data_IF_438087302782
#
_entry.id   IF_438087302782
#
_cell.length_a   1.000
_cell.length_b   1.000
_cell.length_c   1.000
_cell.angle_alpha   90.00
_cell.angle_beta   90.00
_cell.angle_gamma   90.00
#
_symmetry.space_group_name_H-M   'P 1'
#
loop_
_entity.id
_entity.type
_entity.pdbx_description
1 polymer ?
#
# COMPACT_ATOMS: atom_id res chain seq x y z
N UNK A 1 1.26 30.53 -3.10
CA UNK A 1 0.41 29.98 -2.21
C UNK A 1 1.59 28.04 -3.36
N UNK A 2 1.13 28.23 -4.24
CA UNK A 2 1.71 26.15 -5.25
C UNK A 2 2.91 26.43 -5.00
N UNK A 3 3.98 27.09 -5.51
CA UNK A 3 5.09 27.00 -4.78
C UNK A 3 5.58 26.90 -3.63
N UNK A 4 4.47 27.56 -2.64
CA UNK A 4 5.32 27.22 -1.38
C UNK A 4 5.12 25.32 -1.06
N UNK A 5 4.18 24.87 -1.27
CA UNK A 5 3.34 23.59 -1.37
C UNK A 5 4.57 22.68 -1.42
N UNK A 6 5.28 22.39 -2.44
CA UNK A 6 6.17 21.74 -3.14
C UNK A 6 7.53 22.26 -2.41
N UNK A 7 8.00 23.60 -2.20
CA UNK A 7 9.22 23.63 -1.28
C UNK A 7 8.80 22.91 0.36
N UNK A 8 7.68 23.53 0.82
CA UNK A 8 7.25 22.48 2.08
C UNK A 8 7.33 20.94 2.01
N UNK A 9 6.92 20.24 0.98
CA UNK A 9 6.90 18.77 0.43
C UNK A 9 8.40 18.78 0.45
N UNK A 10 8.96 19.09 -0.16
CA UNK A 10 10.49 18.84 -0.18
C UNK A 10 11.06 18.47 1.28
N UNK A 11 10.83 19.79 1.86
CA UNK A 11 11.15 20.06 3.32
C UNK A 11 11.24 18.44 4.01
N UNK A 12 9.63 18.71 4.48
CA UNK A 12 8.90 17.50 5.02
C UNK A 12 9.88 15.68 4.39
N UNK A 13 10.21 16.02 2.71
CA UNK A 13 10.96 14.71 2.72
C UNK A 13 12.36 14.41 3.75
N UNK A 14 12.97 15.68 3.33
CA UNK A 14 14.48 15.75 3.99
C UNK A 14 14.58 15.33 5.76
N UNK A 15 13.21 15.83 6.19
CA UNK A 15 12.76 15.15 7.98
C UNK A 15 13.23 13.91 7.75
N UNK A 16 12.33 13.33 6.83
CA UNK A 16 11.61 12.11 6.87
C UNK A 16 12.92 10.82 6.69
N UNK A 17 13.59 11.46 5.71
CA UNK A 17 14.47 10.93 5.29
C UNK A 17 15.62 11.20 6.26
N UNK A 18 15.93 11.67 7.03
CA UNK A 18 17.21 11.46 8.18
C UNK A 18 16.51 9.89 9.29
N UNK A 19 15.11 9.88 8.98
CA UNK A 19 15.01 9.19 10.21
C UNK A 19 15.00 7.97 9.23
N UNK A 20 14.93 7.32 7.48
CA UNK A 20 15.33 6.41 6.78
C UNK A 20 13.88 6.19 6.32
N UNK A 21 12.77 6.98 6.85
CA UNK A 21 11.48 6.90 5.98
C UNK A 21 10.80 7.08 5.14
N UNK A 22 10.06 7.26 4.61
CA UNK A 22 9.14 7.79 3.45
C UNK A 22 8.38 9.27 3.91
N UNK A 23 8.03 9.85 3.32
CA UNK A 23 7.33 11.59 3.33
C UNK A 23 5.96 10.73 3.99
N UNK A 24 5.13 11.31 4.61
CA UNK A 24 3.35 10.97 4.50
C UNK A 24 2.77 10.88 3.32
N UNK A 25 1.74 9.98 3.53
CA UNK A 25 0.82 10.19 2.35
C UNK A 25 0.45 11.64 2.15
N UNK A 26 -0.06 11.66 1.23
CA UNK A 26 -0.79 13.18 0.66
C UNK A 26 -2.24 12.96 1.53
N UNK A 27 -2.43 14.35 2.15
CA UNK A 27 -3.73 14.95 2.52
C UNK A 27 -4.72 14.87 1.67
N UNK A 28 -5.75 15.13 1.69
CA UNK A 28 -7.02 15.80 1.03
C UNK A 28 -6.67 17.14 0.42
N UNK A 29 -5.85 18.13 1.46
CA UNK A 29 -5.45 19.64 0.68
C UNK A 29 -4.38 19.62 0.45
N UNK A 30 -3.25 18.81 0.66
CA UNK A 30 -2.16 18.43 -0.53
C UNK A 30 -2.48 18.26 -1.92
N UNK A 31 -3.06 17.33 -2.00
CA UNK A 31 -3.70 16.27 -2.90
C UNK A 31 -4.39 17.86 -3.95
N UNK A 32 -4.95 18.66 -3.20
CA UNK A 32 -5.56 19.41 -4.26
C UNK A 32 -4.68 20.50 -4.59
N UNK A 33 -3.80 20.92 -3.82
CA UNK A 33 -2.66 21.88 -4.01
C UNK A 33 -2.09 20.76 -5.20
N UNK A 34 -1.46 19.66 -5.30
CA UNK A 34 -0.85 18.78 -6.54
C UNK A 34 -2.19 18.75 -7.64
N UNK A 35 -3.26 19.03 -7.79
CA UNK A 35 -3.86 19.32 -9.17
C UNK A 35 -4.23 20.61 -9.24
N UNK A 36 -3.79 21.48 -8.52
CA UNK A 36 -3.84 22.62 -9.13
C UNK A 36 -2.68 23.44 -9.67
N UNK A 37 -1.34 22.77 -9.22
CA UNK A 37 0.20 22.08 -10.36
C UNK A 37 0.13 21.69 -11.23
N UNK A 38 -1.05 20.48 -11.20
CA UNK A 38 -1.32 19.81 -12.30
C UNK A 38 -1.92 20.79 -13.69
N UNK A 39 -2.49 21.26 -13.24
CA UNK A 39 -3.50 22.44 -14.08
C UNK A 39 -2.51 23.12 -15.25
N UNK A 40 -1.50 23.62 -14.55
CA UNK A 40 -0.47 24.58 -14.82
C UNK A 40 1.12 24.11 -14.08
N UNK A 41 1.84 23.00 -15.03
CA UNK A 41 2.22 22.38 -14.07
C UNK A 41 3.99 23.26 -13.80
N UNK A 42 4.58 24.12 -13.36
CA UNK A 42 6.05 24.67 -12.85
C UNK A 42 7.33 23.84 -13.76
N UNK A 43 7.64 24.74 -15.00
CA UNK A 43 8.75 24.18 -15.52
C UNK A 43 9.69 23.88 -14.13
N UNK A 44 10.20 22.22 -14.66
CA UNK A 44 11.19 21.54 -14.19
C UNK A 44 10.66 20.66 -12.74
N UNK A 45 9.31 21.09 -12.43
CA UNK A 45 8.55 19.97 -11.78
C UNK A 45 7.54 19.50 -12.06
N UNK A 46 7.34 18.73 -13.44
CA UNK A 46 6.53 17.91 -14.34
C UNK A 46 6.57 16.67 -13.43
N UNK A 47 7.55 16.18 -13.16
CA UNK A 47 8.20 14.49 -12.63
C UNK A 47 7.84 14.14 -11.64
N UNK A 48 8.13 15.56 -10.70
CA UNK A 48 7.47 15.18 -8.98
C UNK A 48 6.29 15.41 -8.82
N UNK A 49 5.35 16.10 -9.67
CA UNK A 49 4.13 16.44 -9.79
C UNK A 49 3.63 15.06 -10.34
N UNK A 50 3.89 14.66 -11.01
CA UNK A 50 3.30 12.76 -11.63
C UNK A 50 3.48 11.90 -10.89
N UNK A 51 4.44 11.83 -9.75
CA UNK A 51 4.90 11.35 -8.79
C UNK A 51 4.00 10.97 -7.53
N UNK A 52 3.37 12.53 -7.35
CA UNK A 52 3.03 12.94 -6.45
C UNK A 52 1.66 12.27 -6.64
N UNK A 53 0.78 12.60 -7.56
CA UNK A 53 -0.50 12.12 -8.26
C UNK A 53 -0.53 10.62 -7.99
N UNK A 54 -0.06 10.26 -8.73
CA UNK A 54 0.49 8.58 -8.75
C UNK A 54 0.84 7.79 -7.56
N UNK A 55 1.93 8.06 -6.66
CA UNK A 55 2.49 6.94 -5.52
C UNK A 55 1.79 7.75 -4.25
N UNK A 56 1.25 9.32 -4.46
CA UNK A 56 1.75 9.40 -2.62
C UNK A 56 0.25 9.86 -2.36
N UNK A 57 -0.60 9.95 -2.98
CA UNK A 57 -2.47 10.15 -2.95
C UNK A 57 -2.61 8.67 -2.18
N UNK A 58 -3.24 8.34 -1.41
CA UNK A 58 -3.90 7.25 -0.51
C UNK A 58 -4.90 6.63 -1.94
N UNK A 59 -5.04 5.41 -1.17
CA UNK A 59 -5.93 4.57 -2.11
C UNK A 59 -7.28 4.34 -1.27
N UNK A 60 -8.01 3.72 -1.82
CA UNK A 60 -9.49 3.75 -1.32
C UNK A 60 -10.43 4.62 -0.74
N UNK A 61 -10.72 4.65 0.62
CA UNK A 61 -11.98 5.55 0.47
C UNK A 61 -11.68 6.86 1.72
N UNK A 62 -10.04 7.04 1.79
CA UNK A 62 -9.73 8.07 2.24
C UNK A 62 -10.25 9.52 1.39
N UNK A 63 -10.13 10.53 2.46
CA UNK A 63 -10.47 11.51 1.37
C UNK A 63 -9.53 12.30 0.47
N UNK A 64 -8.17 12.20 0.44
CA UNK A 64 -7.34 12.08 -0.45
C UNK A 64 -7.89 11.41 -1.83
N UNK A 65 -7.80 10.58 -1.39
CA UNK A 65 -8.54 9.56 -2.82
C UNK A 65 -9.89 9.88 -3.38
N UNK A 66 -10.73 10.79 -2.52
CA UNK A 66 -12.00 11.05 -3.07
C UNK A 66 -11.32 12.23 -4.22
N UNK A 67 -10.54 13.15 -3.51
CA UNK A 67 -10.15 14.43 -4.40
C UNK A 67 -9.77 13.98 -5.44
N UNK A 68 -8.57 13.08 -5.70
CA UNK A 68 -7.39 12.20 -6.92
C UNK A 68 -8.64 11.74 -7.77
N UNK A 69 -9.48 10.74 -7.49
CA UNK A 69 -10.48 10.10 -8.22
C UNK A 69 -11.30 11.42 -8.88
N UNK A 70 -11.75 12.30 -8.52
CA UNK A 70 -12.55 13.22 -9.11
C UNK A 70 -11.72 13.58 -9.79
N UNK A 71 -10.69 14.18 -10.09
CA UNK A 71 -10.10 14.52 -10.77
C UNK A 71 -9.64 14.00 -12.15
N UNK A 72 -9.07 12.53 -11.78
CA UNK A 72 -8.56 11.74 -12.76
C UNK A 72 -9.95 11.61 -13.07
N UNK A 73 -10.79 11.37 -12.65
CA UNK A 73 -12.34 11.06 -13.77
C UNK A 73 -12.47 12.41 -14.38
N UNK A 74 -12.33 13.60 -14.06
CA UNK A 74 -12.59 14.57 -15.28
C UNK A 74 -11.55 14.54 -16.22
N UNK A 75 -10.38 14.03 -16.11
CA UNK A 75 -9.79 14.02 -17.39
C UNK A 75 -9.65 13.16 -17.68
N UNK A 76 -9.89 11.84 -17.06
CA UNK A 76 -10.28 10.46 -18.41
C UNK A 76 -11.81 10.81 -19.04
N UNK A 77 -12.88 11.65 -18.78
CA UNK A 77 -14.33 11.96 -19.27
C UNK A 77 -13.73 12.74 -20.25
N UNK A 78 -12.29 13.95 -20.14
CA UNK A 78 -12.39 15.07 -21.50
C UNK A 78 -12.80 16.30 -20.75
N UNK A 79 -13.60 16.54 -19.61
CA UNK A 79 -13.86 17.61 -18.96
C UNK A 79 -13.10 18.20 -18.07
N UNK A 80 -12.01 17.53 -18.18
CA UNK A 80 -10.54 18.46 -17.77
C UNK A 80 -9.35 18.25 -18.57
N UNK A 81 -8.25 19.41 -18.86
CA UNK A 81 -6.81 18.93 -19.62
C UNK A 81 -6.01 19.06 -18.56
N UNK A 82 -5.17 18.28 -19.02
CA UNK A 82 -4.02 18.00 -18.50
C UNK A 82 -2.86 17.69 -19.46
N UNK A 83 -1.73 18.59 -19.25
CA UNK A 83 -0.42 18.08 -19.97
C UNK A 83 0.24 16.75 -19.91
N UNK A 84 0.30 16.91 -18.73
CA UNK A 84 1.14 15.49 -18.19
C UNK A 84 0.40 14.27 -17.99
N UNK A 85 -1.06 14.50 -18.17
CA UNK A 85 -1.82 13.15 -18.01
C UNK A 85 -3.20 13.10 -19.40
N UNK A 86 -2.74 12.19 -19.94
CA UNK A 86 -3.72 12.01 -21.27
C UNK A 86 -4.99 11.44 -20.45
N UNK A 87 -6.21 11.02 -21.36
CA UNK A 87 -7.37 10.51 -20.96
C UNK A 87 -7.02 9.14 -20.36
N UNK A 88 -6.29 8.31 -21.54
CA UNK A 88 -6.22 7.08 -20.95
C UNK A 88 -5.22 6.96 -19.89
N UNK A 89 -4.21 7.23 -19.88
CA UNK A 89 -3.29 7.32 -18.12
C UNK A 89 -4.21 7.58 -16.96
N UNK A 90 -5.13 8.64 -16.96
CA UNK A 90 -6.33 9.13 -16.21
C UNK A 90 -7.10 7.69 -15.65
N UNK A 91 -7.78 7.48 -16.38
CA UNK A 91 -8.43 5.87 -16.34
C UNK A 91 -7.32 4.66 -15.75
N UNK A 92 -6.37 4.52 -16.45
CA UNK A 92 -5.08 3.68 -15.95
C UNK A 92 -5.17 3.93 -14.42
N UNK A 93 -4.73 5.25 -14.04
CA UNK A 93 -4.60 5.62 -12.80
C UNK A 93 -5.72 5.49 -11.62
N UNK A 94 -7.38 5.58 -12.01
CA UNK A 94 -8.25 5.37 -11.65
C UNK A 94 -8.29 3.85 -11.41
N UNK A 95 -7.80 2.87 -11.94
CA UNK A 95 -7.95 1.35 -11.65
C UNK A 95 -6.94 0.87 -11.26
N UNK A 96 -5.98 1.87 -10.56
CA UNK A 96 -4.93 1.53 -9.08
C UNK A 96 -5.54 2.10 -8.23
N UNK A 97 -6.74 2.53 -7.81
CA UNK A 97 -7.33 2.75 -6.62
C UNK A 97 -7.85 1.55 -5.52
N UNK A 98 -8.22 0.70 -5.82
CA UNK A 98 -8.12 -0.16 -5.19
C UNK A 98 -9.88 -0.33 -4.62
N UNK A 99 -10.67 0.05 -5.51
CA UNK A 99 -12.02 0.41 -5.34
C UNK A 99 -12.33 1.95 -4.05
N UNK A 100 -13.78 1.88 -3.97
CA UNK A 100 -14.39 3.15 -3.68
C UNK A 100 -14.43 3.79 -4.84
N UNK A 101 -14.09 5.90 -4.78
CA UNK A 101 -14.51 6.59 -5.32
C UNK A 101 -13.86 6.52 -6.66
N UNK A 102 -13.40 5.66 -7.30
CA UNK A 102 -13.24 5.22 -8.40
C UNK A 102 -13.83 4.00 -9.24
N UNK A 103 -15.00 3.46 -9.02
CA UNK A 103 -15.77 2.64 -9.42
C UNK A 103 -16.26 2.96 -10.05
N UNK A 104 -17.58 4.19 -9.57
CA UNK A 104 -18.76 4.78 -10.47
C UNK A 104 -18.21 5.42 -12.24
N UNK A 105 -16.83 5.97 -11.96
CA UNK A 105 -16.15 6.74 -12.64
C UNK A 105 -15.87 5.58 -13.76
N UNK A 106 -14.77 4.76 -13.58
CA UNK A 106 -14.72 3.53 -14.23
C UNK A 106 -16.32 3.07 -14.64
N UNK A 107 -16.88 2.42 -14.29
CA UNK A 107 -17.89 2.03 -15.18
C UNK A 107 -18.44 2.78 -15.79
N UNK A 108 -18.63 4.27 -15.89
CA UNK A 108 -19.08 5.52 -16.66
C UNK A 108 -18.27 5.39 -17.98
N UNK A 109 -16.28 5.13 -17.91
CA UNK A 109 -15.79 4.86 -18.95
C UNK A 109 -15.94 3.40 -19.56
N UNK A 110 -16.44 2.80 -19.58
CA UNK A 110 -16.87 1.70 -19.97
C UNK A 110 -17.72 1.79 -21.40
N UNK A 111 -18.58 3.16 -21.58
CA UNK A 111 -19.65 3.55 -22.61
C UNK A 111 -18.55 4.79 -23.41
N UNK A 112 -16.89 5.08 -23.14
CA UNK A 112 -17.00 5.74 -23.86
C UNK A 112 -16.19 5.68 -25.40
N UNK A 113 -16.41 6.70 -26.13
CA UNK A 113 -15.97 6.53 -27.56
C UNK A 113 -14.90 6.90 -27.93
N UNK A 114 -13.84 6.64 -26.76
CA UNK A 114 -12.22 6.39 -27.34
C UNK A 114 -12.17 4.93 -26.86
N UNK A 115 -11.24 4.24 -27.94
CA UNK A 115 -11.86 2.12 -27.31
C UNK A 115 -9.76 2.60 -25.73
N UNK A 116 -9.68 3.48 -26.04
CA UNK A 116 -8.00 3.21 -25.47
C UNK A 116 -8.70 3.27 -23.80
N UNK A 117 -9.37 4.44 -23.90
CA UNK A 117 -9.83 4.42 -22.18
C UNK A 117 -11.15 3.42 -21.31
N UNK A 118 -12.03 3.12 -22.84
CA UNK A 118 -12.49 2.07 -22.28
C UNK A 118 -11.83 0.77 -22.08
N UNK A 119 -10.88 0.32 -22.63
CA UNK A 119 -10.28 -0.89 -22.27
C UNK A 119 -9.37 -0.64 -20.79
N UNK A 120 -8.98 0.42 -20.40
CA UNK A 120 -8.19 1.19 -19.23
C UNK A 120 -9.25 0.71 -18.19
N UNK A 121 -10.42 1.46 -18.32
CA UNK A 121 -11.14 0.98 -17.33
C UNK A 121 -12.15 -0.09 -17.04
N UNK A 122 -12.41 -1.07 -18.58
CA UNK A 122 -12.18 -2.48 -17.95
C UNK A 122 -11.07 -3.12 -17.59
N UNK A 123 -10.14 -2.96 -17.57
CA UNK A 123 -8.95 -3.53 -16.64
C UNK A 123 -8.62 -3.49 -15.70
N UNK A 124 -9.35 -1.97 -15.48
CA UNK A 124 -9.36 -1.28 -13.59
C UNK A 124 -10.44 -2.16 -13.05
N UNK A 125 -11.65 -2.71 -13.81
CA UNK A 125 -12.97 -3.19 -13.10
C UNK A 125 -12.55 -4.68 -13.03
N UNK A 126 -11.56 -5.59 -13.51
CA UNK A 126 -11.78 -6.93 -13.53
C UNK A 126 -10.55 -7.01 -12.29
N UNK A 127 -9.89 -5.93 -11.98
CA UNK A 127 -9.07 -6.34 -10.43
C UNK A 127 -9.87 -5.45 -9.40
N UNK A 128 -10.75 -5.02 -9.47
CA UNK A 128 -11.88 -4.42 -8.07
C UNK A 128 -12.54 -5.04 -8.16
N UNK A 129 -12.53 -6.00 -7.17
CA UNK A 129 -13.36 -7.13 -6.69
C UNK A 129 -15.27 -6.67 -5.61
N UNK A 130 -14.52 -5.36 -4.58
CA UNK A 130 -15.03 -5.40 -3.61
C UNK A 130 -16.32 -3.64 -3.96
N UNK A 131 -17.36 -3.92 -5.23
CA UNK A 131 -18.49 -3.31 -5.46
C UNK A 131 -19.57 -3.37 -5.21
N UNK A 132 -19.76 -4.67 -4.85
CA UNK A 132 -21.28 -4.32 -4.08
C UNK A 132 -22.36 -4.04 -5.64
N UNK A 133 -23.21 -3.45 -5.18
CA UNK A 133 -24.26 -2.58 -5.77
C UNK A 133 -23.73 -2.50 -6.79
N UNK A 134 -22.91 -1.85 -7.53
CA UNK A 134 -22.34 -1.67 -9.01
C UNK A 134 -22.12 -2.74 -9.46
N UNK A 135 -22.13 -3.81 -8.88
CA UNK A 135 -22.17 -5.35 -9.66
C UNK A 135 -23.25 -5.20 -10.94
N UNK A 136 -24.26 -4.81 -10.84
CA UNK A 136 -25.52 -4.36 -11.31
C UNK A 136 -25.53 -3.71 -12.42
N UNK A 137 -24.35 -2.24 -11.90
CA UNK A 137 -24.32 -1.59 -13.02
C UNK A 137 -23.25 -1.72 -14.15
N UNK A 138 -22.53 -2.96 -14.02
CA UNK A 138 -21.62 -3.37 -15.15
C UNK A 138 -22.76 -4.40 -15.58
N UNK A 139 -23.30 -5.79 -15.52
CA UNK A 139 -24.11 -6.42 -15.83
C UNK A 139 -25.55 -6.10 -16.57
N UNK A 140 -25.69 -4.46 -16.37
CA UNK A 140 -26.54 -3.93 -16.87
C UNK A 140 -26.38 -3.50 -18.15
N UNK A 141 -24.91 -2.92 -18.47
CA UNK A 141 -23.89 -2.43 -19.40
C UNK A 141 -23.88 -3.98 -20.49
N UNK A 142 -23.47 -4.83 -19.77
CA UNK A 142 -22.82 -5.75 -20.39
C UNK A 142 -24.69 -6.76 -21.39
N UNK A 143 -25.62 -6.58 -20.61
CA UNK A 143 -26.67 -6.88 -21.17
C UNK A 143 -27.16 -5.97 -22.14
N UNK A 144 -26.98 -4.85 -22.27
CA UNK A 144 -27.35 -3.80 -23.29
C UNK A 144 -26.35 -4.00 -24.33
N UNK A 145 -25.20 -4.80 -24.18
CA UNK A 145 -24.35 -5.32 -25.24
C UNK A 145 -22.78 -4.56 -25.22
N UNK A 146 -22.99 -4.07 -24.07
CA UNK A 146 -21.09 -3.29 -24.07
C UNK A 146 -20.16 -4.49 -24.24
N UNK A 147 -19.50 -4.32 -24.90
CA UNK A 147 -18.45 -5.49 -25.30
C UNK A 147 -17.35 -5.32 -23.70
N UNK A 148 -17.10 -4.35 -23.67
CA UNK A 148 -16.26 -4.18 -22.40
C UNK A 148 -16.94 -4.58 -21.00
N UNK A 149 -17.98 -4.03 -20.60
CA UNK A 149 -19.03 -4.67 -19.88
C UNK A 149 -18.72 -6.41 -19.71
N UNK A 150 -19.13 -6.94 -20.67
CA UNK A 150 -19.14 -8.50 -20.94
C UNK A 150 -17.47 -8.61 -21.05
N UNK A 151 -16.59 -8.10 -20.80
CA UNK A 151 -15.32 -8.73 -21.00
C UNK A 151 -14.89 -8.50 -19.14
N UNK A 152 -15.38 -7.82 -18.72
CA UNK A 152 -15.33 -7.27 -17.38
C UNK A 152 -16.28 -8.71 -16.26
N UNK A 153 -17.35 -8.92 -16.88
CA UNK A 153 -18.26 -9.85 -16.30
C UNK A 153 -17.65 -11.29 -16.58
N UNK A 154 -17.21 -11.32 -17.92
CA UNK A 154 -16.57 -12.73 -17.92
C UNK A 154 -15.02 -13.18 -16.94
N UNK A 155 -14.19 -11.89 -17.05
CA UNK A 155 -13.52 -12.41 -15.65
C UNK A 155 -13.53 -12.16 -14.88
N UNK A 156 -14.49 -11.91 -14.26
CA UNK A 156 -15.00 -12.15 -12.75
C UNK A 156 -15.55 -14.02 -13.01
N UNK A 157 -16.66 -13.89 -14.14
CA UNK A 157 -16.80 -15.59 -13.91
C UNK A 157 -15.50 -16.44 -13.93
N UNK A 158 -14.75 -16.09 -14.43
CA UNK A 158 -13.91 -16.92 -14.64
C UNK A 158 -12.56 -16.78 -13.67
N UNK A 159 -12.91 -15.89 -12.23
CA UNK A 159 -11.94 -15.87 -11.34
C UNK A 159 -10.63 -15.06 -11.40
N UNK A 160 -10.13 -14.59 -12.58
CA UNK A 160 -9.06 -14.29 -12.99
C UNK A 160 -7.89 -13.57 -12.34
N UNK A 161 -8.41 -12.65 -11.43
CA UNK A 161 -7.97 -11.77 -10.53
C UNK A 161 -7.43 -12.84 -9.28
N UNK A 162 -7.74 -14.13 -9.02
CA UNK A 162 -6.97 -14.92 -8.53
C UNK A 162 -6.39 -16.07 -9.53
N UNK A 163 -6.94 -16.90 -10.39
CA UNK A 163 -6.12 -17.71 -11.65
C UNK A 163 -4.99 -17.07 -12.03
N UNK A 164 -4.70 -16.17 -12.30
CA UNK A 164 -3.89 -15.23 -13.03
C UNK A 164 -2.31 -15.21 -12.27
N UNK A 165 -2.93 -15.47 -11.05
CA UNK A 165 -1.56 -15.00 -10.10
C UNK A 165 -0.39 -16.40 -10.39
N UNK A 166 0.52 -15.87 -9.92
CA UNK A 166 1.74 -16.84 -10.18
C UNK A 166 1.51 -17.88 -9.30
N UNK A 167 2.31 -19.08 -9.49
CA UNK A 167 1.93 -20.09 -9.16
C UNK A 167 3.05 -20.33 -7.60
N UNK A 168 2.81 -20.94 -6.68
CA UNK A 168 3.39 -20.83 -5.30
C UNK A 168 4.54 -21.59 -5.75
N UNK A 169 5.49 -21.04 -4.93
CA UNK A 169 6.95 -21.45 -5.70
C UNK A 169 7.16 -23.08 -4.59
N UNK A 170 7.54 -24.24 -5.10
CA UNK A 170 8.21 -25.32 -4.30
C UNK A 170 9.14 -24.82 -3.33
N UNK A 171 9.77 -24.16 -3.32
CA UNK A 171 10.72 -23.73 -2.26
C UNK A 171 10.84 -22.29 -1.84
N UNK A 172 11.15 -21.63 -0.70
CA UNK A 172 11.11 -20.09 -0.42
C UNK A 172 13.09 -20.07 -0.13
N UNK A 173 14.12 -19.33 -0.47
CA UNK A 173 15.40 -19.43 0.59
C UNK A 173 15.07 -17.96 1.33
N UNK A 174 14.90 -18.12 2.80
CA UNK A 174 14.98 -17.23 3.31
C UNK A 174 16.23 -16.57 4.27
N UNK A 175 16.38 -15.25 4.72
CA UNK A 175 17.39 -14.80 5.41
C UNK A 175 16.71 -14.64 7.12
N UNK A 176 17.39 -15.20 8.16
CA UNK A 176 16.09 -15.27 9.65
C UNK A 176 16.90 -14.35 10.07
N UNK A 177 15.66 -13.37 10.79
CA UNK A 177 15.87 -12.84 11.80
C UNK A 177 15.13 -13.11 13.42
N UNK A 178 15.96 -13.61 13.91
CA UNK A 178 15.33 -14.15 14.96
C UNK A 178 15.48 -14.07 16.44
N UNK A 179 14.21 -13.79 16.89
CA UNK A 179 13.97 -13.44 18.42
C UNK A 179 13.39 -14.14 19.30
N UNK A 180 14.82 -14.55 20.39
CA UNK A 180 14.18 -15.98 20.94
C UNK A 180 13.16 -15.46 22.15
N UNK A 181 12.38 -17.04 22.86
CA UNK A 181 11.38 -16.13 23.96
C UNK A 181 10.39 -16.04 22.98
N UNK A 182 9.31 -15.77 23.96
CA UNK A 182 8.45 -14.98 24.07
C UNK A 182 8.09 -13.60 23.47
N UNK A 183 7.38 -13.61 22.04
CA UNK A 183 7.16 -12.12 21.74
C UNK A 183 5.61 -11.66 21.25
N UNK A 184 5.33 -10.70 22.45
CA UNK A 184 4.54 -9.95 22.70
C UNK A 184 3.77 -8.66 21.25
N UNK A 185 2.85 -8.31 21.43
CA UNK A 185 2.42 -7.21 20.56
C UNK A 185 3.15 -5.88 20.69
N UNK A 186 3.26 -5.89 22.22
CA UNK A 186 4.08 -4.50 22.38
C UNK A 186 5.34 -4.60 22.79
N UNK A 187 6.52 -5.40 22.42
CA UNK A 187 7.57 -5.87 21.78
C UNK A 187 7.35 -5.22 20.25
N UNK A 188 6.73 -5.10 19.35
CA UNK A 188 6.32 -4.86 18.09
C UNK A 188 5.75 -3.42 17.94
N UNK A 189 5.14 -3.52 18.55
CA UNK A 189 3.80 -1.91 18.62
C UNK A 189 4.20 -1.56 20.21
N UNK A 190 5.23 -0.79 20.81
CA UNK A 190 5.14 -0.50 22.04
C UNK A 190 3.84 0.07 22.58
N UNK A 191 2.82 0.24 23.61
CA UNK A 191 1.87 1.03 24.00
C UNK A 191 2.26 2.78 24.47
N UNK A 192 3.44 2.78 24.81
CA UNK A 192 3.67 4.46 25.11
C UNK A 192 4.03 4.89 23.35
N UNK A 193 4.45 4.45 21.90
CA UNK A 193 4.39 4.78 20.95
C UNK A 193 3.18 4.72 20.18
N UNK A 194 2.05 4.27 20.67
CA UNK A 194 0.68 4.02 20.02
C UNK A 194 0.29 5.53 19.88
N UNK A 195 0.60 6.42 19.37
CA UNK A 195 0.23 7.83 18.86
C UNK A 195 0.81 7.63 17.92
N UNK A 196 1.66 7.09 17.33
CA UNK A 196 2.45 7.31 16.14
C UNK A 196 1.81 6.22 15.28
N UNK A 197 0.54 5.04 15.73
CA UNK A 197 0.67 3.91 14.51
C UNK A 197 -0.38 4.60 13.51
N UNK A 198 -1.05 5.78 13.09
CA UNK A 198 -1.62 6.09 11.64
C UNK A 198 0.14 6.03 10.78
N UNK A 199 1.19 6.12 11.18
CA UNK A 199 2.32 6.84 10.73
C UNK A 199 2.82 5.39 10.21
N UNK A 200 2.59 4.28 9.90
CA UNK A 200 3.05 2.84 9.70
C UNK A 200 4.75 3.16 10.12
N UNK A 201 5.16 3.73 8.93
CA UNK A 201 6.67 3.29 8.84
C UNK A 201 7.10 4.25 10.07
N UNK A 202 6.49 5.35 10.92
CA UNK A 202 7.21 6.20 12.06
C UNK A 202 6.92 5.22 13.31
N UNK A 203 5.59 4.55 13.37
CA UNK A 203 5.76 3.60 14.39
C UNK A 203 6.07 2.51 14.57
N UNK A 204 7.05 1.75 13.26
CA UNK A 204 7.75 0.41 13.22
C UNK A 204 8.84 0.97 13.78
N UNK A 205 9.66 2.34 13.57
CA UNK A 205 11.18 2.48 14.38
C UNK A 205 10.70 2.52 15.80
N UNK A 206 9.69 2.03 16.81
CA UNK A 206 9.85 1.88 18.12
C UNK A 206 9.51 0.13 18.33
N UNK A 207 10.07 -1.03 17.18
CA UNK A 207 10.05 -2.24 17.48
C UNK A 207 11.04 -2.70 17.68
N UNK A 208 10.86 -3.53 18.78
CA UNK A 208 11.84 -4.11 19.56
C UNK A 208 12.91 -2.87 20.26
N UNK A 209 12.14 -1.78 20.58
CA UNK A 209 12.53 -0.31 21.62
C UNK A 209 13.32 -1.31 22.85
N UNK A 210 11.99 -1.92 23.86
CA UNK A 210 13.02 -2.09 24.91
C UNK A 210 12.49 -3.72 25.35
N UNK A 211 13.40 -4.45 24.65
CA UNK A 211 13.70 -6.17 25.22
C UNK A 211 13.53 -6.15 26.57
N UNK A 212 12.41 -7.66 26.47
CA UNK A 212 12.81 -8.11 27.94
C UNK A 212 13.53 -8.70 28.19
N UNK A 213 14.34 -8.91 29.82
CA UNK A 213 15.18 -9.70 30.11
C UNK A 213 15.15 -11.16 29.45
N UNK A 214 14.45 -11.91 29.34
CA UNK A 214 13.95 -13.21 28.49
C UNK A 214 13.57 -12.84 27.39
N UNK A 215 14.17 -11.87 26.25
CA UNK A 215 14.61 -12.30 25.27
C UNK A 215 15.33 -11.96 24.58
N UNK A 216 16.27 -13.02 23.74
CA UNK A 216 17.39 -12.30 22.51
C UNK A 216 17.07 -11.63 21.66
N UNK A 217 17.38 -10.71 21.48
CA UNK A 217 17.32 -9.59 20.50
C UNK A 217 18.59 -9.64 19.26
N UNK A 218 18.97 -10.25 17.94
CA UNK A 218 19.56 -9.74 17.38
C UNK A 218 19.96 -8.65 16.86
N UNK A 219 21.40 -7.32 17.19
CA UNK A 219 21.15 -6.06 17.31
C UNK A 219 22.17 -5.49 16.83
N UNK A 220 22.12 -4.66 15.88
CA UNK A 220 23.97 -3.78 15.70
C UNK A 220 23.80 -2.49 16.45
N UNK A 221 24.97 -1.81 16.47
CA UNK A 221 24.82 -0.44 16.97
C UNK A 221 23.96 0.49 16.64
N UNK A 222 23.43 1.23 17.06
CA UNK A 222 22.04 2.45 17.58
C UNK A 222 22.33 3.02 16.39
N UNK A 223 21.75 3.66 15.19
CA UNK A 223 22.57 5.10 14.41
C UNK A 223 20.84 5.89 14.43
N UNK A 224 21.02 7.24 14.49
CA UNK A 224 20.40 8.51 14.36
C UNK A 224 19.04 7.90 13.58
N UNK A 225 17.56 7.22 14.39
CA UNK A 225 16.64 7.49 13.61
C UNK A 225 16.34 5.90 13.25
N UNK A 226 17.52 5.13 13.94
CA UNK A 226 17.11 3.81 13.36
C UNK A 226 17.90 2.91 15.22
N UNK A 227 16.85 1.73 15.33
CA UNK A 227 17.23 1.33 16.68
C UNK A 227 18.10 -0.12 16.09
N UNK A 228 19.12 -0.76 16.79
CA UNK A 228 19.80 -1.82 16.91
C UNK A 228 19.33 -2.97 15.88
N UNK A 229 18.29 -3.00 16.65
CA UNK A 229 17.56 -4.55 15.45
C UNK A 229 16.89 -4.58 14.65
N UNK A 230 16.51 -3.08 14.07
CA UNK A 230 15.72 -2.32 12.95
C UNK A 230 16.79 -2.68 12.29
N UNK A 231 18.03 -2.16 12.59
CA UNK A 231 19.18 -1.86 11.53
C UNK A 231 20.05 -3.19 11.45
N UNK A 232 19.59 -4.09 12.08
CA UNK A 232 20.01 -5.63 11.78
C UNK A 232 19.44 -6.21 10.75
N UNK A 233 17.97 -6.29 10.62
CA UNK A 233 16.79 -6.28 9.63
C UNK A 233 17.78 -5.88 8.84
N UNK A 234 17.78 -4.67 8.00
CA UNK A 234 18.07 -4.13 7.05
C UNK A 234 19.59 -4.55 6.54
N UNK A 235 20.43 -4.68 7.68
CA UNK A 235 21.73 -5.57 7.03
C UNK A 235 21.20 -6.88 6.43
N UNK A 236 20.44 -7.77 7.02
CA UNK A 236 20.35 -9.12 6.64
C UNK A 236 19.16 -9.03 5.03
N UNK A 237 18.51 -7.73 5.00
CA UNK A 237 17.98 -7.81 3.70
C UNK A 237 18.81 -7.12 2.05
N UNK A 238 20.55 -6.81 2.54
CA UNK A 238 21.46 -6.63 1.83
C UNK A 238 22.04 -7.81 0.90
N UNK A 239 21.50 -8.54 2.14
CA UNK A 239 21.89 -10.36 1.21
C UNK A 239 21.10 -11.06 0.03
N UNK A 240 20.13 -10.34 -0.31
CA UNK A 240 19.24 -10.24 -1.48
C UNK A 240 18.23 -11.44 -1.30
N UNK A 241 17.52 -12.26 -0.13
CA UNK A 241 16.59 -12.90 0.39
C UNK A 241 15.48 -12.11 0.78
N UNK A 242 14.28 -12.53 0.98
CA UNK A 242 13.44 -12.26 1.33
C UNK A 242 13.76 -12.58 3.53
N UNK A 243 13.67 -11.61 4.14
CA UNK A 243 13.69 -12.12 5.43
C UNK A 243 12.73 -12.56 6.33
N UNK A 244 12.97 -13.66 7.01
CA UNK A 244 11.41 -14.14 7.40
C UNK A 244 11.90 -13.65 9.24
N UNK A 245 10.60 -13.01 9.75
CA UNK A 245 10.52 -12.44 11.22
C UNK A 245 10.38 -13.87 11.86
N UNK A 246 11.01 -14.30 13.05
CA UNK A 246 11.19 -15.56 13.81
C UNK A 246 11.38 -15.78 15.04
N UNK A 247 10.51 -16.31 15.61
CA UNK A 247 10.01 -16.33 17.02
C UNK A 247 9.73 -17.72 17.79
N UNK A 248 10.23 -18.29 18.56
CA UNK A 248 9.33 -19.47 20.13
C UNK A 248 8.04 -19.13 19.50
N UNK A 249 7.11 -18.14 20.42
CA UNK A 249 5.82 -17.64 20.80
C UNK A 249 5.67 -16.57 20.15
N UNK A 250 5.19 -16.32 19.04
CA UNK A 250 4.56 -14.63 18.45
C UNK A 250 3.90 -14.26 18.30
N UNK A 251 3.33 -12.75 18.59
CA UNK A 251 2.14 -12.68 18.89
C UNK A 251 1.24 -12.36 19.70
N UNK A 252 1.21 -12.64 21.00
CA UNK A 252 0.48 -12.46 22.22
C UNK A 252 0.58 -11.05 22.75
N UNK A 253 -0.62 -10.66 22.57
CA UNK A 253 -1.45 -9.61 23.55
C UNK A 253 -2.47 -9.13 22.64
N UNK A 254 -2.36 -7.51 23.02
CA UNK A 254 -3.81 -7.06 22.37
C UNK A 254 -3.43 -6.10 20.66
N UNK A 255 -2.28 -5.43 20.79
CA UNK A 255 -2.13 -4.53 19.42
C UNK A 255 -1.89 -5.29 18.38
N UNK A 256 -2.67 -5.91 17.96
CA UNK A 256 -1.84 -7.14 16.88
C UNK A 256 -1.88 -6.49 15.57
N UNK A 257 -3.13 -5.28 14.97
CA UNK A 257 -2.60 -4.85 13.36
C UNK A 257 -1.64 -3.66 13.33
N UNK A 258 -1.31 -2.91 14.76
CA UNK A 258 -0.16 -2.28 14.58
C UNK A 258 1.05 -3.05 14.92
N UNK A 259 1.55 -4.14 15.51
CA UNK A 259 2.26 -4.91 15.02
C UNK A 259 2.64 -5.71 14.26
N UNK A 260 1.21 -6.17 13.72
CA UNK A 260 1.66 -6.97 12.01
C UNK A 260 2.39 -5.80 11.21
N UNK A 261 1.91 -4.85 11.12
CA UNK A 261 2.17 -3.44 10.49
C UNK A 261 3.57 -3.05 10.62
N UNK A 262 4.20 -3.22 12.04
CA UNK A 262 5.52 -3.01 12.55
C UNK A 262 6.24 -4.13 11.56
N UNK A 263 6.08 -5.47 11.84
CA UNK A 263 6.68 -6.50 11.03
C UNK A 263 7.11 -6.19 9.76
N UNK A 264 6.08 -6.58 8.99
CA UNK A 264 5.77 -5.88 7.42
C UNK A 264 6.64 -4.75 7.13
N UNK A 265 6.31 -3.79 8.07
CA UNK A 265 7.24 -2.33 7.26
C UNK A 265 8.99 -3.07 6.85
N UNK A 266 9.35 -3.64 7.76
CA UNK A 266 10.63 -4.53 7.94
C UNK A 266 10.50 -5.30 6.38
N UNK A 267 9.72 -6.48 6.30
CA UNK A 267 10.27 -7.83 5.92
C UNK A 267 8.92 -7.83 4.73
N UNK A 268 8.20 -6.84 4.51
CA UNK A 268 7.10 -7.35 3.67
C UNK A 268 7.72 -6.40 2.48
N UNK A 269 6.86 -6.12 1.33
CA UNK A 269 6.97 -5.46 0.18
C UNK A 269 5.94 -4.49 -0.05
N UNK A 270 6.27 -3.34 -0.35
CA UNK A 270 5.37 -2.08 -0.96
C UNK A 270 4.19 -2.72 -1.62
N UNK A 271 2.88 -2.06 -1.05
CA UNK A 271 1.62 -2.32 -2.21
C UNK A 271 1.94 -1.28 -3.20
N UNK A 272 1.82 -1.54 -4.24
CA UNK A 272 1.96 -0.38 -5.53
C UNK A 272 0.80 -0.12 -5.69
N UNK A 273 1.28 1.28 -5.46
CA UNK A 273 0.24 2.65 -5.55
C UNK A 273 -0.81 2.85 -4.49
N UNK A 274 -0.24 2.26 -3.38
CA UNK A 274 -0.61 2.68 -1.52
C UNK A 274 0.76 3.17 -0.90
N UNK A 275 0.44 3.98 -0.54
CA UNK A 275 1.80 4.65 0.13
C UNK A 275 1.86 4.20 1.34
N UNK A 276 3.18 4.28 2.14
CA UNK A 276 3.17 3.89 3.38
C UNK A 276 2.70 2.41 4.29
N UNK A 277 2.58 1.36 3.14
CA UNK A 277 1.84 0.23 3.87
C UNK A 277 2.48 -1.13 2.61
N UNK A 278 2.99 -2.38 3.86
CA UNK A 278 3.03 -3.15 3.19
C UNK A 278 2.29 -4.49 3.19
N UNK A 279 2.85 -5.25 2.48
CA UNK A 279 2.32 -6.87 2.29
C UNK A 279 3.33 -7.66 2.08
N UNK A 280 3.01 -9.10 2.61
CA UNK A 280 4.04 -10.28 2.10
C UNK A 280 4.88 -10.15 3.40
N UNK A 281 5.77 -10.80 3.04
CA UNK A 281 6.92 -11.18 4.38
C UNK A 281 6.68 -12.36 5.28
N UNK A 282 7.24 -13.00 5.88
CA UNK A 282 7.06 -14.42 6.64
C UNK A 282 7.74 -14.30 7.41
N UNK A 283 6.51 -14.92 8.81
CA UNK A 283 6.34 -15.14 10.11
C UNK A 283 6.98 -16.99 10.57
N UNK A 284 7.71 -16.90 11.20
CA UNK A 284 7.79 -18.49 11.60
C UNK A 284 7.66 -18.46 13.52
N UNK A 285 7.22 -19.24 13.48
CA UNK A 285 6.62 -19.60 15.27
C UNK A 285 6.99 -21.10 15.58
N UNK A 286 6.94 -21.62 16.38
CA UNK A 286 6.89 -22.68 17.35
C UNK A 286 5.17 -22.80 17.72
N UNK A 287 5.22 -21.60 18.27
CA UNK A 287 3.53 -20.98 18.28
C UNK A 287 3.19 -19.76 17.91
N UNK A 288 2.22 -19.24 17.47
CA UNK A 288 1.73 -18.14 16.90
C UNK A 288 0.73 -17.91 17.30
N UNK A 289 0.59 -16.69 17.73
CA UNK A 289 -1.03 -16.39 18.82
C UNK A 289 -2.21 -16.54 17.93
N UNK A 290 -3.20 -16.67 18.44
CA UNK A 290 -4.19 -17.41 16.88
C UNK A 290 -4.69 -16.27 15.89
N UNK A 291 -4.93 -14.89 16.62
CA UNK A 291 -5.23 -13.60 16.23
C UNK A 291 -4.65 -12.78 15.57
N UNK A 292 -3.05 -12.99 15.96
CA UNK A 292 -1.81 -12.80 15.09
C UNK A 292 -1.42 -13.08 13.95
N UNK A 293 -1.81 -14.74 13.82
CA UNK A 293 -1.63 -15.34 12.98
C UNK A 293 -2.72 -15.11 11.77
N UNK A 294 -4.06 -15.24 11.78
CA UNK A 294 -5.19 -14.23 11.17
C UNK A 294 -4.51 -12.69 10.66
N UNK A 295 -4.37 -12.40 11.35
CA UNK A 295 -3.84 -10.73 11.16
C UNK A 295 -2.65 -10.65 10.19
N UNK A 296 -1.26 -11.35 10.35
CA UNK A 296 -0.35 -11.81 9.16
C UNK A 296 -1.36 -11.93 7.72
N UNK A 297 -2.08 -13.26 8.00
CA UNK A 297 -2.67 -13.74 6.82
C UNK A 297 -3.63 -12.30 5.80
N UNK A 298 -4.11 -11.87 7.05
CA UNK A 298 -5.22 -10.97 6.51
C UNK A 298 -4.41 -9.57 5.68
N UNK A 299 -2.60 -9.37 6.00
CA UNK A 299 -1.81 -8.47 5.70
C UNK A 299 -1.49 -9.55 4.48
N UNK A 300 -1.77 -10.55 3.77
CA UNK A 300 -0.78 -11.18 2.82
C UNK A 300 0.72 -11.48 2.75
N UNK A 301 0.65 -11.68 4.27
CA UNK A 301 2.20 -12.55 4.86
C UNK A 301 2.01 -13.69 5.00
N UNK A 302 2.87 -14.57 4.99
CA UNK A 302 2.71 -16.20 5.06
C UNK A 302 3.48 -16.67 6.90
N UNK A 303 2.61 -16.68 7.73
CA UNK A 303 2.62 -17.26 8.88
C UNK A 303 2.93 -18.40 8.76
N UNK A 304 3.73 -19.22 9.88
CA UNK A 304 3.98 -20.70 9.40
C UNK A 304 4.52 -21.05 10.97
N UNK A 305 3.34 -21.62 11.41
CA UNK A 305 3.72 -22.60 12.82
C UNK A 305 4.26 -24.06 12.44
N UNK A 306 6.04 -24.45 13.57
CA UNK A 306 6.06 -25.75 13.22
C UNK A 306 6.09 -26.17 14.46
N UNK A 307 6.30 -27.37 15.13
CA UNK A 307 6.41 -28.61 16.07
C UNK A 307 7.92 -28.68 15.87
#
# INVERSE_FOLDING_TARGET
MASDFLQTYRNHVGERSVLGIPPLPLSAAQTADVIELLKNPPKGDEAILLELITHRGPAGVDNAAKVKASYLAAVAHGTEKCALISREHAAQLLGTMLGGYNISPMIALLDDLEPSVATQAAAGLKNTLLMFDQFHDVKEKADKGNSYAKSVMQSWANAEWFTSRPEVPESIMLTVFKVAGEINTDDLSPAPDAWSRPDIPLHALAMHKNPRPDQSVESLPEEEGKRGPIKFIDSLKAKGHLVAYVGDVVGTGSSRKSATNSVLWFTGQDIPFVPNKRFGGVCLGTKIAPIFYNTMEDSGALPISWT
#
